data_IF_072218428607
#
_entry.id   IF_072218428607
#
_cell.length_a   1.000
_cell.length_b   1.000
_cell.length_c   1.000
_cell.angle_alpha   90.00
_cell.angle_beta   90.00
_cell.angle_gamma   90.00
#
_symmetry.space_group_name_H-M   'P 1'
#
loop_
_entity.id
_entity.type
_entity.pdbx_description
1 polymer ?
#
# COMPACT_ATOMS: atom_id res chain seq x y z
N UNK A 1 -12.97 6.48 -7.41
CA UNK A 1 -11.70 6.28 -8.19
C UNK A 1 -12.07 5.02 -8.91
N UNK A 2 -12.02 5.27 -10.56
CA UNK A 2 -12.16 4.17 -11.41
C UNK A 2 -11.03 2.82 -10.95
N UNK A 3 -11.14 1.46 -11.04
CA UNK A 3 -10.83 0.15 -11.02
C UNK A 3 -9.42 0.23 -11.93
N UNK A 4 -9.17 1.00 -12.74
CA UNK A 4 -7.29 0.94 -13.33
C UNK A 4 -6.88 1.72 -12.46
N UNK A 5 -7.07 2.65 -11.73
CA UNK A 5 -6.51 3.89 -11.24
C UNK A 5 -5.96 3.59 -9.55
N UNK A 6 -7.04 2.46 -9.51
CA UNK A 6 -6.89 1.75 -8.08
C UNK A 6 -5.50 0.76 -8.20
N UNK A 7 -5.54 -0.26 -9.41
CA UNK A 7 -4.64 -1.00 -9.89
C UNK A 7 -3.06 -0.48 -9.54
N UNK A 8 -3.41 0.52 -10.51
CA UNK A 8 -2.10 1.66 -10.51
C UNK A 8 -1.48 1.96 -8.89
N UNK A 9 -2.56 2.41 -8.20
CA UNK A 9 -1.65 2.38 -6.89
C UNK A 9 -1.73 1.07 -6.23
N UNK A 10 -1.53 -0.06 -6.85
CA UNK A 10 -0.60 -1.19 -5.68
C UNK A 10 0.73 -0.77 -5.60
N UNK A 11 1.32 -1.11 -4.43
CA UNK A 11 3.02 -1.20 -4.20
C UNK A 11 3.17 -1.77 -3.54
N UNK A 12 2.25 -3.00 -3.13
CA UNK A 12 2.30 -4.37 -2.43
C UNK A 12 2.66 -5.32 -3.19
N UNK A 13 3.65 -5.90 -3.64
CA UNK A 13 4.12 -6.86 -4.27
C UNK A 13 3.06 -8.04 -4.24
N UNK A 14 2.67 -8.28 -3.22
CA UNK A 14 2.47 -9.97 -2.53
C UNK A 14 0.74 -10.07 -2.72
N UNK A 15 0.61 -8.59 -2.75
CA UNK A 15 -1.06 -8.17 -3.21
C UNK A 15 -1.23 -8.04 -4.80
N UNK A 16 -0.23 -7.22 -5.45
CA UNK A 16 -0.36 -7.15 -7.03
C UNK A 16 0.07 -9.18 -7.19
N UNK A 17 0.59 -9.60 -6.88
CA UNK A 17 1.11 -11.06 -7.46
C UNK A 17 -0.43 -11.76 -7.29
N UNK A 18 -0.46 -11.93 -6.07
CA UNK A 18 -2.09 -11.94 -5.59
C UNK A 18 -3.31 -12.07 -6.49
N UNK A 19 -3.28 -10.59 -6.88
CA UNK A 19 -4.07 -10.26 -8.16
C UNK A 19 -4.07 -10.73 -9.35
N UNK A 20 -2.69 -10.77 -9.88
CA UNK A 20 -2.28 -11.25 -11.22
C UNK A 20 -2.61 -12.71 -11.18
N UNK A 21 -1.99 -13.53 -10.19
CA UNK A 21 -2.50 -14.88 -9.92
C UNK A 21 -4.01 -15.18 -9.93
N UNK A 22 -4.71 -14.51 -9.55
CA UNK A 22 -6.26 -14.98 -9.18
C UNK A 22 -6.47 -14.84 -10.90
N UNK A 23 -6.39 -13.68 -11.34
CA UNK A 23 -6.97 -13.27 -12.59
C UNK A 23 -6.40 -14.13 -13.98
N UNK A 24 -4.74 -14.45 -13.77
CA UNK A 24 -4.71 -15.50 -14.92
C UNK A 24 -5.02 -16.81 -14.85
N UNK A 25 -5.66 -17.11 -13.41
CA UNK A 25 -6.21 -18.53 -13.19
C UNK A 25 -7.52 -18.49 -13.62
N UNK A 26 -8.16 -17.37 -13.27
CA UNK A 26 -9.40 -17.53 -13.65
C UNK A 26 -9.59 -17.32 -15.39
N UNK A 27 -8.48 -16.43 -15.80
CA UNK A 27 -9.05 -16.27 -17.01
C UNK A 27 -8.30 -17.67 -17.93
N UNK A 28 -7.18 -18.29 -17.95
CA UNK A 28 -6.64 -19.47 -18.10
C UNK A 28 -6.67 -20.98 -17.67
N UNK A 29 -7.53 -20.69 -16.43
CA UNK A 29 -7.46 -22.08 -15.98
C UNK A 29 -6.70 -22.88 -15.28
N UNK A 30 -6.57 -24.31 -15.45
CA UNK A 30 -5.14 -25.32 -15.30
C UNK A 30 -4.04 -25.03 -16.20
N UNK A 31 -3.79 -23.95 -17.54
CA UNK A 31 -3.72 -24.08 -18.15
C UNK A 31 -1.98 -22.78 -17.61
N UNK A 32 -2.48 -22.23 -16.55
CA UNK A 32 -1.55 -20.99 -16.07
C UNK A 32 -0.80 -21.76 -14.70
N UNK A 33 0.27 -21.59 -14.99
CA UNK A 33 0.92 -22.09 -13.75
C UNK A 33 1.71 -20.27 -12.72
N UNK A 34 1.23 -20.21 -11.46
CA UNK A 34 1.86 -19.46 -10.90
C UNK A 34 3.26 -19.92 -10.08
N UNK A 35 4.59 -19.13 -10.02
CA UNK A 35 5.55 -19.29 -9.49
C UNK A 35 6.05 -18.19 -8.13
N UNK A 36 6.45 -18.92 -7.19
CA UNK A 36 6.77 -18.63 -5.86
C UNK A 36 7.83 -17.42 -5.67
N UNK A 37 7.85 -16.40 -5.49
CA UNK A 37 8.81 -15.42 -5.67
C UNK A 37 10.31 -16.12 -5.22
N UNK A 38 10.32 -16.75 -4.03
CA UNK A 38 11.69 -17.22 -3.73
C UNK A 38 12.45 -18.56 -3.98
N UNK A 39 12.27 -18.69 -5.42
CA UNK A 39 12.93 -19.99 -6.28
C UNK A 39 12.86 -19.89 -7.88
N UNK A 40 12.31 -18.59 -8.35
CA UNK A 40 12.12 -18.32 -9.67
C UNK A 40 12.83 -18.05 -10.54
N UNK A 41 13.49 -18.43 -11.57
CA UNK A 41 14.73 -17.78 -12.36
C UNK A 41 14.08 -15.96 -13.04
N UNK A 42 13.72 -15.47 -12.64
CA UNK A 42 12.78 -14.39 -12.90
C UNK A 42 11.97 -15.11 -13.93
N UNK A 43 10.82 -15.75 -12.94
CA UNK A 43 9.65 -16.39 -13.73
C UNK A 43 8.58 -15.98 -12.60
N UNK A 44 7.22 -15.33 -12.54
CA UNK A 44 6.19 -14.74 -11.88
C UNK A 44 5.22 -15.92 -12.11
N UNK A 45 4.77 -16.16 -13.43
CA UNK A 45 3.82 -17.51 -14.06
C UNK A 45 4.62 -17.58 -15.55
N UNK A 46 3.81 -18.54 -15.80
CA UNK A 46 3.63 -19.45 -17.02
C UNK A 46 2.28 -20.24 -17.29
N UNK A 47 2.00 -20.11 -19.12
CA UNK A 47 1.11 -20.37 -19.95
C UNK A 47 1.51 -21.58 -20.46
N UNK A 48 1.40 -23.01 -20.14
CA UNK A 48 1.77 -24.11 -21.02
C UNK A 48 1.20 -24.32 -22.52
N UNK A 49 0.23 -23.93 -22.86
CA UNK A 49 0.37 -23.65 -24.28
C UNK A 49 0.68 -22.97 -25.37
N UNK A 50 0.66 -22.07 -25.16
CA UNK A 50 1.65 -20.87 -25.78
C UNK A 50 3.05 -20.65 -25.46
N UNK A 51 3.75 -21.38 -24.25
CA UNK A 51 5.02 -21.10 -23.89
C UNK A 51 5.34 -19.52 -23.57
N UNK A 52 4.29 -19.08 -22.95
CA UNK A 52 4.37 -17.67 -22.06
C UNK A 52 4.87 -17.27 -21.16
N UNK A 53 5.69 -16.64 -20.99
CA UNK A 53 6.13 -16.67 -19.38
C UNK A 53 5.84 -15.18 -19.11
N UNK A 54 5.34 -14.93 -17.97
CA UNK A 54 5.38 -13.58 -17.40
C UNK A 54 6.34 -13.11 -15.98
N UNK A 55 6.74 -12.16 -15.99
CA UNK A 55 7.41 -11.42 -15.17
C UNK A 55 6.84 -10.43 -14.63
N UNK A 56 6.61 -10.25 -13.41
CA UNK A 56 5.61 -9.26 -12.25
C UNK A 56 7.07 -8.68 -11.79
N UNK A 57 6.48 -6.71 -11.93
CA UNK A 57 7.52 -6.16 -10.84
C UNK A 57 6.61 -5.44 -10.87
N UNK A 58 6.59 -4.55 -9.31
CA UNK A 58 5.54 -3.72 -8.09
C UNK A 58 6.47 -2.81 -8.34
N UNK A 59 6.74 -1.55 -8.29
CA UNK A 59 7.43 -0.58 -7.98
C UNK A 59 6.66 0.21 -7.17
N UNK A 60 7.63 0.80 -6.39
CA UNK A 60 7.33 1.46 -4.79
C UNK A 60 7.89 2.94 -5.38
N UNK A 61 7.01 3.85 -4.44
CA UNK A 61 7.70 5.00 -4.62
C UNK A 61 8.91 5.44 -3.95
N UNK A 62 9.79 6.09 -3.87
CA UNK A 62 10.29 7.02 -5.54
C UNK A 62 10.83 6.45 -7.08
N UNK A 63 11.01 4.76 -6.45
CA UNK A 63 11.80 4.13 -7.91
C UNK A 63 10.74 4.10 -8.83
N UNK A 64 9.70 3.92 -8.61
CA UNK A 64 8.96 3.73 -10.04
C UNK A 64 8.34 5.26 -10.52
N UNK A 65 8.91 5.82 -10.01
CA UNK A 65 9.15 7.59 -11.32
C UNK A 65 10.27 6.86 -11.96
N UNK A 66 11.37 6.72 -12.04
CA UNK A 66 12.34 6.31 -12.82
C UNK A 66 12.72 5.14 -14.18
N UNK A 67 12.25 5.78 -14.82
CA UNK A 67 12.52 5.02 -16.06
C UNK A 67 13.10 3.91 -16.49
N UNK A 68 14.75 3.78 -15.85
CA UNK A 68 16.06 3.58 -15.35
C UNK A 68 15.82 2.06 -14.76
N UNK A 69 14.69 2.45 -13.34
CA UNK A 69 15.14 1.06 -12.90
C UNK A 69 13.74 -0.14 -13.76
N UNK A 70 13.15 0.37 -13.95
CA UNK A 70 12.22 -0.61 -15.24
C UNK A 70 13.28 -1.75 -15.96
N UNK A 71 13.85 -0.55 -16.53
CA UNK A 71 15.04 -0.90 -18.17
C UNK A 71 15.96 -1.86 -17.26
N UNK A 72 16.71 -1.68 -16.29
CA UNK A 72 17.29 -2.36 -15.12
C UNK A 72 16.84 -3.58 -14.84
N UNK A 73 15.91 -3.65 -14.38
CA UNK A 73 14.86 -4.57 -14.03
C UNK A 73 14.22 -5.61 -14.96
N UNK A 74 14.36 -5.33 -16.26
CA UNK A 74 13.79 -6.03 -17.09
C UNK A 74 15.21 -6.84 -17.48
N UNK A 75 15.86 -5.87 -17.68
CA UNK A 75 17.00 -6.84 -18.26
C UNK A 75 17.67 -7.74 -17.36
N UNK A 76 17.56 -7.59 -16.10
CA UNK A 76 17.85 -8.58 -14.82
C UNK A 76 17.08 -10.00 -14.78
N UNK A 77 15.71 -9.78 -15.11
CA UNK A 77 15.19 -10.87 -15.08
C UNK A 77 15.34 -11.92 -16.33
N UNK A 78 15.38 -10.95 -17.36
CA UNK A 78 15.58 -11.80 -18.87
C UNK A 78 17.02 -12.25 -18.56
N UNK A 79 17.98 -11.86 -17.88
CA UNK A 79 19.47 -12.29 -17.82
C UNK A 79 19.18 -13.74 -16.41
N UNK A 80 18.40 -13.50 -15.91
CA UNK A 80 18.10 -14.70 -15.00
C UNK A 80 17.33 -15.70 -15.37
N UNK A 81 16.44 -15.75 -16.21
CA UNK A 81 15.52 -16.65 -17.44
C UNK A 81 16.86 -17.57 -18.30
N UNK A 82 17.62 -16.29 -19.13
CA UNK A 82 18.76 -17.13 -19.87
C UNK A 82 19.69 -18.03 -19.35
N UNK A 83 20.27 -17.83 -17.70
CA UNK A 83 21.07 -18.51 -17.06
C UNK A 83 20.16 -19.77 -16.85
N UNK A 84 19.08 -19.44 -16.14
CA UNK A 84 18.10 -20.71 -15.91
C UNK A 84 17.75 -21.75 -17.02
N UNK A 85 17.99 -21.14 -18.30
CA UNK A 85 18.08 -22.41 -19.12
C UNK A 85 19.57 -22.64 -19.70
N UNK A 86 19.92 -22.19 -19.38
CA UNK A 86 21.83 -22.23 -19.71
C UNK A 86 22.04 -23.56 -18.98
N UNK A 87 21.85 -23.01 -17.45
CA UNK A 87 21.75 -24.11 -16.26
C UNK A 87 20.95 -25.40 -16.32
N UNK A 88 20.64 -25.62 -17.21
CA UNK A 88 19.55 -26.90 -17.38
C UNK A 88 18.37 -26.47 -16.07
N UNK A 89 18.35 -25.35 -15.59
CA UNK A 89 16.95 -25.19 -14.41
C UNK A 89 15.80 -24.90 -14.92
N UNK A 90 15.75 -24.61 -16.41
CA UNK A 90 13.91 -24.36 -16.82
C UNK A 90 14.18 -24.78 -18.06
N UNK A 91 13.70 -26.27 -18.79
CA UNK A 91 13.15 -26.72 -19.62
C UNK A 91 12.80 -26.45 -20.63
N UNK A 92 10.88 -26.12 -20.36
CA UNK A 92 9.87 -25.68 -20.59
C UNK A 92 10.27 -24.52 -22.15
N UNK A 93 9.26 -24.55 -23.23
CA UNK A 93 10.09 -23.63 -24.46
C UNK A 93 9.41 -22.15 -23.92
N UNK A 94 9.94 -21.25 -24.22
CA UNK A 94 9.50 -19.92 -23.91
C UNK A 94 9.44 -19.43 -25.39
N UNK A 95 8.27 -19.16 -26.03
CA UNK A 95 7.94 -18.12 -27.20
C UNK A 95 7.65 -17.03 -26.94
N UNK A 96 6.69 -16.72 -26.00
CA UNK A 96 6.87 -14.83 -25.68
C UNK A 96 7.28 -14.91 -24.34
N UNK A 97 7.42 -13.34 -24.16
CA UNK A 97 7.64 -12.84 -22.11
C UNK A 97 6.90 -11.39 -22.65
N UNK A 98 6.30 -12.11 -21.23
CA UNK A 98 5.46 -10.71 -20.58
C UNK A 98 6.22 -10.26 -19.45
N UNK A 99 6.22 -8.45 -19.72
CA UNK A 99 6.51 -8.00 -18.38
C UNK A 99 5.15 -7.08 -17.96
N UNK A 100 4.67 -7.98 -16.67
CA UNK A 100 3.70 -7.62 -16.32
C UNK A 100 4.13 -6.26 -14.53
N UNK A 101 2.92 -5.38 -14.80
CA UNK A 101 3.22 -4.16 -13.52
C UNK A 101 2.12 -3.64 -13.75
N UNK A 102 1.93 -2.89 -12.51
CA UNK A 102 0.23 -2.39 -11.80
C UNK A 102 0.62 -0.83 -13.13
N UNK A 103 1.82 -0.11 -13.56
CA UNK A 103 1.43 0.90 -13.88
C UNK A 103 1.65 0.96 -15.26
N UNK A 104 1.53 1.57 -15.73
CA UNK A 104 1.44 2.27 -17.89
C UNK A 104 2.64 2.26 -17.72
N UNK A 105 3.23 1.74 -18.97
CA UNK A 105 4.90 1.62 -19.61
C UNK A 105 4.91 2.82 -20.57
N UNK A 106 5.89 3.73 -20.13
CA UNK A 106 6.53 4.48 -21.81
C UNK A 106 6.90 3.64 -22.96
N UNK A 107 6.51 4.30 -23.59
CA UNK A 107 6.91 3.62 -25.20
C UNK A 107 8.55 2.91 -25.13
N UNK A 108 9.48 3.59 -24.48
CA UNK A 108 11.12 3.99 -24.59
C UNK A 108 11.15 2.31 -23.54
N UNK A 109 10.44 2.19 -22.82
CA UNK A 109 10.34 0.96 -22.37
C UNK A 109 9.97 -0.70 -22.63
N UNK A 110 8.90 0.01 -23.71
CA UNK A 110 8.01 -1.31 -24.61
C UNK A 110 9.33 -1.50 -25.24
N UNK A 111 10.06 -0.55 -26.28
CA UNK A 111 11.10 -0.79 -27.16
C UNK A 111 12.07 -1.37 -26.82
N UNK A 112 12.46 -1.32 -25.22
CA UNK A 112 13.83 -2.04 -24.31
C UNK A 112 13.14 -3.31 -24.07
N UNK A 113 12.21 -3.31 -23.71
CA UNK A 113 11.90 -4.93 -23.37
C UNK A 113 11.58 -6.17 -24.79
N UNK A 114 11.61 -5.53 -25.56
CA UNK A 114 11.17 -5.84 -27.17
C UNK A 114 13.09 -6.52 -27.58
N UNK A 115 13.51 -5.28 -27.55
CA UNK A 115 15.29 -5.33 -27.89
C UNK A 115 15.74 -6.23 -27.07
N UNK A 116 15.34 -6.18 -26.06
CA UNK A 116 16.63 -7.69 -24.93
C UNK A 116 15.74 -8.31 -24.24
N UNK A 117 14.04 -8.60 -25.04
CA UNK A 117 13.95 -10.36 -24.99
C UNK A 117 14.69 -10.78 -26.45
N UNK A 118 14.63 -10.18 -27.60
CA UNK A 118 15.37 -11.18 -28.70
C UNK A 118 16.76 -11.33 -28.45
N UNK A 119 17.52 -9.81 -28.02
CA UNK A 119 19.04 -10.24 -27.59
C UNK A 119 19.67 -11.14 -26.75
N UNK A 120 18.58 -11.04 -25.40
CA UNK A 120 19.10 -12.39 -24.64
C UNK A 120 18.26 -13.42 -24.51
N UNK A 121 17.37 -13.70 -24.70
CA UNK A 121 16.90 -15.23 -24.98
C UNK A 121 16.12 -15.81 -26.25
N UNK A 122 16.38 -14.73 -27.99
CA UNK A 122 16.04 -15.04 -29.16
C UNK A 122 14.74 -15.29 -29.15
N UNK A 123 13.63 -14.42 -28.09
CA UNK A 123 12.67 -14.58 -28.11
C UNK A 123 12.08 -13.24 -29.46
N UNK A 124 11.45 -13.30 -30.57
CA UNK A 124 10.80 -12.54 -30.72
C UNK A 124 9.10 -11.62 -30.64
N UNK A 125 8.39 -12.72 -29.54
CA UNK A 125 7.38 -11.92 -29.14
C UNK A 125 7.07 -11.59 -27.81
N UNK A 126 7.28 -10.15 -27.31
CA UNK A 126 7.06 -9.56 -26.43
C UNK A 126 6.41 -8.49 -25.94
N UNK A 127 6.03 -8.55 -24.97
CA UNK A 127 4.38 -7.35 -24.89
C UNK A 127 4.82 -7.01 -22.88
N UNK A 128 3.63 -6.03 -23.07
CA UNK A 128 2.82 -5.73 -21.52
C UNK A 128 1.97 -6.11 -21.44
N UNK A 129 1.70 -6.37 -19.77
CA UNK A 129 0.00 -6.20 -19.10
C UNK A 129 0.24 -5.27 -18.21
N UNK A 130 -0.17 -4.74 -18.02
CA UNK A 130 -0.30 -3.20 -16.93
C UNK A 130 -1.90 -3.10 -16.43
N UNK A 131 -1.74 -2.40 -15.32
CA UNK A 131 -3.39 -1.92 -14.93
C UNK A 131 -4.66 -1.76 -16.10
N UNK A 132 -3.98 -1.45 -17.11
CA UNK A 132 -4.94 -1.06 -18.15
C UNK A 132 -5.61 -2.28 -19.21
N UNK A 133 -4.52 -3.40 -18.41
CA UNK A 133 -5.09 -5.07 -19.07
C UNK A 133 -6.00 -5.72 -18.54
N UNK A 134 -5.27 -5.78 -17.26
CA UNK A 134 -5.86 -6.32 -15.76
C UNK A 134 -7.58 -5.66 -15.04
N UNK A 135 -7.75 -4.17 -15.57
CA UNK A 135 -9.07 -4.04 -14.96
C UNK A 135 -9.81 -4.03 -15.65
N UNK A 136 -9.72 -4.32 -17.42
CA UNK A 136 -10.99 -4.83 -17.58
C UNK A 136 -11.08 -6.72 -17.39
N UNK A 137 -9.53 -7.31 -17.13
CA UNK A 137 -9.77 -8.78 -16.75
C UNK A 137 -10.75 -9.11 -15.51
N UNK A 138 -10.15 -8.16 -14.75
CA UNK A 138 -10.78 -8.21 -13.42
C UNK A 138 -12.63 -7.81 -13.28
N UNK A 139 -12.85 -6.76 -14.22
CA UNK A 139 -14.32 -6.73 -14.10
C UNK A 139 -15.01 -7.77 -14.75
N UNK A 140 -13.99 -8.87 -15.64
CA UNK A 140 -15.10 -10.03 -16.71
C UNK A 140 -15.11 -10.85 -15.70
N UNK A 141 -14.06 -11.17 -14.02
CA UNK A 141 -13.92 -12.21 -13.52
C UNK A 141 -14.46 -11.83 -12.16
N UNK A 142 -16.29 -11.59 -11.82
CA UNK A 142 -16.31 -10.93 -10.78
C UNK A 142 -16.46 -11.88 -9.68
N UNK A 143 -16.17 -13.16 -9.79
CA UNK A 143 -15.65 -14.04 -8.34
C UNK A 143 -14.60 -13.61 -7.93
N UNK A 144 -13.72 -12.88 -8.40
CA UNK A 144 -12.73 -12.46 -7.68
C UNK A 144 -12.65 -11.42 -6.94
N UNK A 145 -13.69 -10.61 -7.53
CA UNK A 145 -13.67 -9.39 -6.28
C UNK A 145 -14.02 -9.67 -4.76
N UNK A 146 -14.34 -10.67 -4.21
CA UNK A 146 -14.38 -10.93 -3.01
C UNK A 146 -12.86 -11.09 -2.38
N UNK A 147 -12.00 -11.35 -3.16
CA UNK A 147 -10.69 -11.54 -2.44
C UNK A 147 -9.83 -10.27 -2.71
N UNK A 148 -10.20 -9.23 -3.10
CA UNK A 148 -9.73 -8.14 -3.19
C UNK A 148 -10.53 -6.77 -2.69
N UNK A 149 -11.06 -6.75 -1.79
CA UNK A 149 -11.63 -5.45 -0.91
C UNK A 149 -11.20 -4.30 -1.22
N UNK A 150 -9.85 -4.07 -0.87
CA UNK A 150 -8.82 -3.13 -1.56
C UNK A 150 -9.04 -2.53 -2.63
N UNK A 151 -9.24 -3.47 -4.11
CA UNK A 151 -9.57 -2.93 -4.78
C UNK A 151 -10.72 -2.46 -5.56
N UNK A 152 -12.13 -3.01 -4.48
CA UNK A 152 -13.50 -2.95 -5.23
C UNK A 152 -13.99 -2.08 -3.79
N UNK A 153 -13.45 -1.86 -3.00
CA UNK A 153 -14.03 -1.05 -1.93
C UNK A 153 -13.36 -0.04 -2.07
N UNK A 154 -12.39 0.36 -2.51
CA UNK A 154 -11.24 1.27 -2.23
C UNK A 154 -10.44 2.21 -1.26
N UNK A 155 -10.95 0.96 0.05
CA UNK A 155 -10.52 1.29 1.24
C UNK A 155 -9.19 1.23 1.69
N UNK A 156 -8.10 0.56 0.88
CA UNK A 156 -6.98 0.78 0.90
C UNK A 156 -6.00 1.75 0.12
N UNK A 157 -6.95 2.23 -1.35
CA UNK A 157 -5.68 3.27 -2.15
C UNK A 157 -6.04 4.28 -1.94
N UNK A 158 -7.40 5.26 -1.52
CA UNK A 158 -7.62 6.36 -0.02
C UNK A 158 -7.03 6.80 1.17
N UNK A 159 -5.76 6.65 1.04
CA UNK A 159 -4.86 7.40 1.58
C UNK A 159 -5.69 8.32 2.19
N UNK A 160 -6.25 8.51 4.04
CA UNK A 160 -6.87 9.36 4.33
C UNK A 160 -6.40 9.57 5.63
N UNK A 161 -6.27 10.63 6.22
CA UNK A 161 -5.46 10.62 7.38
C UNK A 161 -7.16 10.91 8.35
N UNK A 162 -7.04 9.55 9.18
CA UNK A 162 -8.34 9.88 9.87
C UNK A 162 -7.75 9.71 11.46
N UNK A 163 -8.24 10.26 12.51
CA UNK A 163 -8.20 10.19 13.94
C UNK A 163 -9.29 10.06 14.79
N UNK A 164 -9.52 9.53 15.78
CA UNK A 164 -11.01 9.44 16.15
C UNK A 164 -10.12 9.84 17.53
N UNK A 165 -11.41 10.32 18.59
CA UNK A 165 -10.64 11.34 19.79
C UNK A 165 -11.93 10.40 20.92
N UNK A 166 -11.66 9.64 21.79
CA UNK A 166 -12.49 9.39 22.87
C UNK A 166 -12.01 9.70 24.13
N UNK A 167 -12.50 9.87 25.33
CA UNK A 167 -12.53 10.11 26.17
C UNK A 167 -12.83 8.74 26.99
N UNK A 168 -11.67 8.39 27.82
CA UNK A 168 -10.88 6.74 29.22
C UNK A 168 -11.01 7.23 30.34
N UNK A 169 -11.88 6.72 31.14
CA UNK A 169 -12.43 6.96 32.52
C UNK A 169 -11.99 5.78 32.91
N UNK A 170 -10.68 5.43 34.19
CA UNK A 170 -11.06 4.48 34.88
C UNK A 170 -10.82 4.53 36.22
N UNK A 171 -10.44 3.74 37.16
CA UNK A 171 -10.76 4.39 38.82
C UNK A 171 -9.19 4.78 39.12
N UNK A 172 -8.22 5.10 38.19
CA UNK A 172 -7.26 5.59 38.24
C UNK A 172 -7.02 7.05 37.98
N UNK A 173 -7.60 6.97 36.54
CA UNK A 173 -7.40 7.89 35.54
C UNK A 173 -8.51 8.58 34.69
N UNK A 174 -8.28 9.80 33.86
CA UNK A 174 -8.90 10.20 33.03
C UNK A 174 -8.03 10.85 32.00
N UNK A 175 -8.19 10.50 30.81
CA UNK A 175 -7.44 10.63 29.83
C UNK A 175 -8.03 11.17 28.68
N UNK A 176 -7.68 12.07 27.73
CA UNK A 176 -7.90 11.98 26.48
C UNK A 176 -7.31 10.35 25.58
N UNK A 177 -8.12 9.27 24.23
CA UNK A 177 -7.62 8.84 23.59
C UNK A 177 -7.73 9.18 22.53
N UNK A 178 -6.56 9.46 21.62
CA UNK A 178 -6.10 9.51 20.35
C UNK A 178 -5.96 8.53 19.43
N UNK A 179 -7.07 8.00 18.44
CA UNK A 179 -6.59 6.62 17.94
C UNK A 179 -6.61 7.04 16.16
N UNK A 180 -5.32 6.56 15.53
CA UNK A 180 -4.90 7.03 14.53
C UNK A 180 -5.78 5.48 13.41
N UNK A 181 -7.13 5.74 13.09
CA UNK A 181 -8.29 4.82 12.43
C UNK A 181 -8.41 5.29 10.82
N UNK A 182 -7.06 5.80 10.18
CA UNK A 182 -6.74 6.10 9.01
C UNK A 182 -6.14 4.64 8.30
N UNK A 183 -5.72 4.98 6.79
CA UNK A 183 -5.20 3.95 5.97
C UNK A 183 -3.78 4.90 5.97
N UNK A 184 -2.95 5.14 6.41
CA UNK A 184 -1.75 5.97 6.46
C UNK A 184 -1.47 6.46 7.67
N UNK A 185 0.23 7.04 8.15
CA UNK A 185 0.44 7.69 9.10
C UNK A 185 0.07 9.15 8.79
N UNK A 186 0.17 9.77 10.52
CA UNK A 186 0.11 10.82 10.26
C UNK A 186 1.32 11.89 10.56
N UNK A 187 1.39 12.96 10.46
CA UNK A 187 2.48 14.03 11.19
C UNK A 187 2.05 15.63 11.46
N UNK A 188 3.40 15.54 12.01
CA UNK A 188 2.51 17.15 12.36
C UNK A 188 0.98 17.32 13.27
N UNK A 189 1.10 16.24 14.26
CA UNK A 189 -0.04 15.88 15.01
C UNK A 189 -0.44 16.95 16.29
N UNK A 190 -0.98 17.58 15.74
CA UNK A 190 -1.40 18.44 16.89
C UNK A 190 -2.87 18.62 17.98
N UNK A 191 -2.93 18.71 19.21
CA UNK A 191 -4.13 18.54 20.05
C UNK A 191 -3.90 19.93 20.50
N UNK A 192 -5.43 20.44 20.56
CA UNK A 192 -5.48 21.82 21.23
C UNK A 192 -6.48 21.66 21.71
N UNK A 193 -6.88 22.52 22.78
CA UNK A 193 -8.26 22.57 24.03
C UNK A 193 -8.67 23.85 23.76
N UNK A 194 -10.11 24.04 24.33
CA UNK A 194 -10.48 25.31 24.71
C UNK A 194 -11.40 24.83 25.98
N UNK A 195 -10.88 25.99 27.03
CA UNK A 195 -11.27 25.84 28.31
C UNK A 195 -13.32 26.46 28.30
N UNK A 196 -13.51 26.60 27.44
CA UNK A 196 -14.85 27.62 27.81
C UNK A 196 -14.56 28.89 27.40
N UNK A 197 -13.74 29.73 27.44
CA UNK A 197 -13.07 30.77 27.10
C UNK A 197 -12.57 31.50 25.62
N UNK A 198 -12.85 30.19 24.85
CA UNK A 198 -12.38 30.37 23.25
C UNK A 198 -11.10 30.76 23.15
N UNK A 199 -10.43 30.14 23.99
CA UNK A 199 -9.18 30.29 22.97
C UNK A 199 -8.30 28.78 23.11
N UNK A 200 -8.19 28.55 22.07
CA UNK A 200 -7.54 27.34 21.85
C UNK A 200 -5.88 27.29 22.46
N UNK A 201 -5.65 26.16 23.20
CA UNK A 201 -4.39 26.10 23.49
C UNK A 201 -3.79 24.99 23.92
N UNK A 202 -2.39 24.59 22.98
CA UNK A 202 -1.57 23.67 22.53
C UNK A 202 -1.63 22.87 23.60
N UNK A 203 -1.67 21.49 23.98
CA UNK A 203 -1.34 20.14 24.77
C UNK A 203 -0.61 18.80 23.80
N UNK A 204 0.11 19.68 23.67
CA UNK A 204 1.21 18.17 22.77
C UNK A 204 2.53 17.65 23.89
N UNK A 205 2.97 18.59 24.87
CA UNK A 205 3.60 18.31 26.20
C UNK A 205 3.53 16.89 26.69
N UNK A 206 2.65 16.25 26.43
CA UNK A 206 2.20 15.28 27.43
C UNK A 206 1.44 13.92 26.74
N UNK A 207 2.08 13.27 26.07
CA UNK A 207 1.41 12.41 24.65
C UNK A 207 2.27 11.19 26.34
N UNK A 208 1.38 9.92 26.49
CA UNK A 208 1.42 8.55 26.48
C UNK A 208 1.67 8.17 25.54
N UNK A 209 2.01 7.10 25.27
CA UNK A 209 1.75 5.74 24.22
C UNK A 209 1.26 4.46 24.68
N UNK A 210 0.71 3.97 24.26
CA UNK A 210 -0.35 2.27 24.78
C UNK A 210 0.57 1.62 25.34
N UNK A 211 2.14 1.21 25.17
CA UNK A 211 2.46 0.60 26.36
C UNK A 211 3.21 1.24 27.26
N UNK A 212 3.12 2.63 27.66
CA UNK A 212 3.48 3.55 28.65
C UNK A 212 2.47 3.22 29.92
N UNK A 213 3.45 3.39 30.61
CA UNK A 213 2.98 3.42 32.08
C UNK A 213 2.11 4.74 32.60
N UNK A 214 0.14 4.76 32.45
CA UNK A 214 0.15 5.85 32.77
C UNK A 214 0.37 6.56 34.44
N UNK A 215 0.78 6.04 35.44
CA UNK A 215 0.75 6.43 36.29
C UNK A 215 2.08 6.53 36.59
N UNK A 216 3.31 6.64 35.81
CA UNK A 216 4.65 6.60 35.92
C UNK A 216 5.16 8.13 35.29
N UNK A 217 3.98 8.32 34.34
CA UNK A 217 3.89 9.96 33.76
C UNK A 217 5.32 10.25 32.84
N UNK A 218 6.02 9.55 32.08
CA UNK A 218 6.86 9.60 31.00
C UNK A 218 6.49 10.22 29.80
N UNK A 219 6.70 11.62 29.71
CA UNK A 219 5.76 12.14 29.07
C UNK A 219 6.29 11.97 27.13
N UNK A 220 6.05 11.80 26.46
CA UNK A 220 6.69 11.91 24.62
C UNK A 220 6.09 13.10 24.19
N UNK A 221 6.98 13.74 23.66
CA UNK A 221 6.69 14.99 22.39
C UNK A 221 6.95 13.83 21.34
N UNK A 222 5.51 13.22 21.02
CA UNK A 222 5.98 12.38 19.42
C UNK A 222 4.70 13.87 19.08
N UNK A 223 5.22 14.15 16.80
CA UNK A 223 4.22 14.95 16.76
C UNK A 223 3.70 13.70 15.85
N UNK A 224 3.96 12.26 15.72
CA UNK A 224 3.44 11.48 14.51
C UNK A 224 2.69 10.46 15.40
N UNK A 225 1.98 9.82 14.88
CA UNK A 225 0.98 8.90 14.95
C UNK A 225 1.00 7.84 13.42
N UNK A 226 1.45 6.38 13.59
CA UNK A 226 1.70 5.58 13.09
C UNK A 226 0.01 5.07 12.92
N UNK A 227 -0.41 4.19 11.29
CA UNK A 227 -1.46 3.90 11.54
C UNK A 227 -1.86 2.64 12.64
N UNK A 228 -2.91 2.54 12.86
CA UNK A 228 -3.41 1.68 14.52
C UNK A 228 -2.80 2.06 15.74
N UNK A 229 -2.07 2.96 15.92
CA UNK A 229 -1.38 3.54 16.98
C UNK A 229 -2.41 4.61 17.64
N UNK A 230 -2.35 4.51 18.93
CA UNK A 230 -2.94 5.30 20.28
C UNK A 230 -2.22 6.71 21.01
N UNK A 231 -2.38 7.10 20.95
CA UNK A 231 -1.65 8.05 22.15
C UNK A 231 -2.81 8.63 23.24
N UNK A 232 -2.31 8.69 24.30
CA UNK A 232 -3.11 9.30 25.22
C UNK A 232 -2.56 10.68 26.31
N UNK A 233 -3.57 11.15 26.48
CA UNK A 233 -2.89 13.01 26.88
C UNK A 233 -3.83 13.16 28.13
N UNK A 234 -2.92 13.11 29.75
CA UNK A 234 -3.65 13.12 31.02
C UNK A 234 -3.24 14.38 31.23
N UNK A 235 -4.19 14.38 32.23
CA UNK A 235 -4.09 16.03 33.01
C UNK A 235 -5.49 16.82 32.71
N UNK A 236 -6.40 15.96 31.71
CA UNK A 236 -7.75 16.34 31.55
C UNK A 236 -8.14 16.97 33.04
N UNK A 237 -9.24 18.23 32.35
CA UNK A 237 -10.02 18.52 33.70
C UNK A 237 -10.79 17.53 33.77
N UNK A 238 -11.08 17.15 35.45
CA UNK A 238 -11.70 16.84 35.59
C UNK A 238 -13.42 17.16 35.66
N UNK A 239 -13.47 18.22 35.23
CA UNK A 239 -14.77 18.66 34.66
C UNK A 239 -14.67 18.59 33.09
N UNK A 240 -15.30 18.04 32.47
CA UNK A 240 -15.39 17.98 31.28
C UNK A 240 -16.18 19.68 30.99
N UNK A 241 -17.27 19.33 29.40
CA UNK A 241 -17.08 20.99 29.14
C UNK A 241 -16.19 21.75 28.18
N UNK A 242 -15.29 21.39 27.89
CA UNK A 242 -14.35 21.92 26.71
C UNK A 242 -14.56 21.17 25.35
N UNK A 243 -13.48 21.90 24.78
CA UNK A 243 -14.01 20.98 23.04
C UNK A 243 -12.22 21.12 23.07
N UNK A 244 -11.85 19.98 22.06
CA UNK A 244 -10.94 19.27 21.84
C UNK A 244 -10.71 19.72 20.10
N UNK A 245 -9.90 20.28 19.68
CA UNK A 245 -9.28 20.31 18.51
C UNK A 245 -8.02 19.24 18.02
N UNK A 246 -8.39 18.59 17.29
CA UNK A 246 -6.85 17.48 16.77
C UNK A 246 -6.75 17.97 15.34
N UNK A 247 -5.16 18.46 15.34
CA UNK A 247 -4.81 18.44 13.65
C UNK A 247 -3.50 17.41 13.08
N UNK A 248 -3.51 16.93 11.89
CA UNK A 248 -2.29 16.33 11.59
C UNK A 248 -2.26 16.20 10.20
N UNK A 249 -1.21 16.18 9.42
CA UNK A 249 -1.19 15.45 7.78
C UNK A 249 -0.64 14.27 7.73
N UNK A 250 -1.32 13.86 6.63
CA UNK A 250 -1.05 12.42 6.33
C UNK A 250 -0.15 12.41 5.81
N UNK A 251 1.43 11.21 6.31
CA UNK A 251 3.06 11.45 5.44
C UNK A 251 2.91 11.06 4.20
N UNK A 252 1.40 9.92 3.93
CA UNK A 252 1.50 9.46 2.16
C UNK A 252 0.65 10.53 1.28
N UNK A 253 -0.10 10.96 1.61
CA UNK A 253 -1.36 11.97 1.14
C UNK A 253 -1.19 13.01 1.43
N UNK A 254 -0.08 14.07 2.51
CA UNK A 254 -0.42 15.01 2.27
C UNK A 254 -1.34 16.17 2.83
N UNK A 255 -2.34 15.54 2.73
CA UNK A 255 -3.98 16.34 3.13
C UNK A 255 -3.42 16.58 4.74
N UNK A 256 -4.41 17.90 4.86
CA UNK A 256 -4.76 17.93 6.20
C UNK A 256 -5.71 17.41 7.36
N UNK A 257 -5.60 16.92 7.81
CA UNK A 257 -6.96 16.27 8.57
C UNK A 257 -7.08 17.06 9.87
N UNK A 258 -8.21 18.18 9.93
CA UNK A 258 -8.68 18.51 11.41
C UNK A 258 -9.84 18.00 11.60
N UNK A 259 -10.30 17.69 12.92
CA UNK A 259 -11.74 17.19 13.98
C UNK A 259 -11.76 17.82 15.19
N UNK A 260 -13.04 18.79 15.54
CA UNK A 260 -13.56 19.01 16.71
C UNK A 260 -14.32 18.32 17.49
N UNK A 261 -14.08 17.87 18.29
CA UNK A 261 -15.14 17.26 19.17
C UNK A 261 -15.02 17.58 20.49
N UNK A 262 -16.03 17.94 21.09
CA UNK A 262 -17.02 18.63 21.95
C UNK A 262 -16.60 17.29 23.26
N UNK A 263 -16.01 17.46 24.24
CA UNK A 263 -16.29 16.36 25.62
C UNK A 263 -17.05 17.18 26.62
N UNK A 264 -18.51 16.56 26.42
CA UNK A 264 -19.44 16.60 27.50
C UNK A 264 -18.83 16.66 29.15
N UNK A 265 -19.42 17.26 29.95
CA UNK A 265 -19.49 17.25 31.09
C UNK A 265 -19.61 15.96 32.18
N UNK A 266 -18.60 15.31 32.55
CA UNK A 266 -19.29 13.90 33.04
C UNK A 266 -19.25 13.96 34.20
N UNK A 267 -20.30 13.78 34.88
CA UNK A 267 -21.08 14.10 36.20
C UNK A 267 -20.29 12.51 36.95
#
# INVERSE_FOLDING_TARGET
>A
MNLYARIRKIEDDICFKRLFDALMTAEYGTDFQSFKQWKDYGIDGYLNTEGTVYQLYCPQYPERTALKNYKEKITEDLEKLAKGKADNKWSKPVNKWIFVTPDDMAVDVVEHIHKEAIRTLGVGESSTITAFNLAPMFLKHQHVHIDFPEITSGIYFDKTPKLQVGFVKNRTYEMVEVFNNGTEDVQDFCIEYDGGDGQWKRWNDHAIYQTDNPTLGHPHTCLNMQKGERQYFNGVKTAGGFNIKVSAVGVESGKTFVLEVNIPLID
#
